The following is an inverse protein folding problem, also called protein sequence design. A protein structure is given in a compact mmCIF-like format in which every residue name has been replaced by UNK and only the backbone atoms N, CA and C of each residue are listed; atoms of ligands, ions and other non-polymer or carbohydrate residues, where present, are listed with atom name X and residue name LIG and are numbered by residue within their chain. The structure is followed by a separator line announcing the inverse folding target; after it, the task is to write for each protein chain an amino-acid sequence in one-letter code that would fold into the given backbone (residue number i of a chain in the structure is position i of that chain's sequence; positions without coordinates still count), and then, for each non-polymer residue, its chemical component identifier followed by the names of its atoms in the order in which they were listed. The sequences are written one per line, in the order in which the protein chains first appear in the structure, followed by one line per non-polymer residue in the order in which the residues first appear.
data_IF_816462340294
#
_entry.id   IF_816462340294
#
_cell.length_a   1.000
_cell.length_b   1.000
_cell.length_c   1.000
_cell.angle_alpha   90.00
_cell.angle_beta   90.00
_cell.angle_gamma   90.00
#
_symmetry.space_group_name_H-M   'P 1'
#
loop_
_entity.id
_entity.type
_entity.pdbx_description
1 polymer ?
#
# COMPACT_ATOMS: atom_id res chain seq x y z
N UNK A 1 8.55 17.97 16.51
CA UNK A 1 7.35 17.49 15.38
C UNK A 1 7.95 17.06 14.23
N UNK A 2 7.30 15.95 14.04
CA UNK A 2 8.05 15.57 12.43
C UNK A 2 6.74 15.41 11.66
N UNK A 3 6.47 15.39 9.84
CA UNK A 3 5.88 15.11 9.18
C UNK A 3 5.73 14.00 8.08
N UNK A 4 5.26 13.12 7.91
CA UNK A 4 5.44 11.88 6.99
C UNK A 4 3.76 12.08 6.12
N UNK A 5 3.73 11.84 4.97
CA UNK A 5 2.39 11.77 4.29
C UNK A 5 2.67 9.89 3.91
N UNK A 6 1.41 9.56 4.01
CA UNK A 6 1.20 8.35 3.15
C UNK A 6 0.49 7.91 1.87
N UNK A 7 0.69 7.29 1.20
CA UNK A 7 -0.48 7.37 0.03
C UNK A 7 -0.02 6.11 -0.79
N UNK A 8 -1.37 5.39 -0.92
CA UNK A 8 -1.77 4.40 -1.77
C UNK A 8 -1.90 4.68 -2.88
N UNK A 9 -0.92 3.57 -3.62
CA UNK A 9 -1.01 4.04 -5.12
C UNK A 9 -2.70 3.83 -5.57
N UNK A 10 -2.83 5.33 -6.91
CA UNK A 10 -4.20 5.06 -7.93
C UNK A 10 -4.79 3.84 -8.11
N UNK A 11 -5.62 4.01 -8.65
CA UNK A 11 -6.57 2.95 -9.39
C UNK A 11 -5.60 2.13 -10.29
N UNK A 12 -5.65 0.67 -10.01
CA UNK A 12 -4.93 -0.17 -10.75
C UNK A 12 -6.14 -0.89 -11.47
N UNK A 13 -5.57 -1.33 -12.76
CA UNK A 13 -6.28 -2.26 -13.65
C UNK A 13 -6.84 -3.23 -13.27
N UNK A 14 -6.35 -3.78 -12.29
CA UNK A 14 -6.59 -5.02 -11.38
C UNK A 14 -7.73 -4.43 -10.26
N UNK A 15 -7.46 -3.16 -9.73
CA UNK A 15 -8.73 -2.93 -8.90
C UNK A 15 -10.21 -2.48 -9.70
N UNK A 16 -9.80 -1.99 -10.79
CA UNK A 16 -10.92 -1.99 -11.72
C UNK A 16 -11.70 -3.31 -12.35
N UNK A 17 -10.84 -4.34 -12.41
CA UNK A 17 -11.04 -5.48 -12.86
C UNK A 17 -11.89 -6.63 -11.78
N UNK A 18 -11.59 -5.78 -10.60
CA UNK A 18 -12.14 -6.26 -8.93
C UNK A 18 -11.07 -7.90 -8.83
N UNK A 19 -10.10 -7.42 -9.06
CA UNK A 19 -9.39 -8.85 -8.98
C UNK A 19 -7.92 -8.83 -7.98
N UNK A 20 -7.97 -9.91 -7.13
CA UNK A 20 -6.47 -9.70 -6.50
C UNK A 20 -5.26 -9.91 -7.05
N UNK A 21 -4.86 -8.73 -6.95
CA UNK A 21 -3.31 -7.79 -7.30
C UNK A 21 -2.10 -9.01 -6.89
N UNK A 22 -1.84 -8.50 -5.45
CA UNK A 22 -0.63 -8.98 -4.72
C UNK A 22 1.00 -8.39 -5.54
N UNK A 23 1.51 -9.34 -5.58
CA UNK A 23 2.77 -9.06 -5.97
C UNK A 23 3.23 -8.91 -8.01
N UNK A 24 1.66 -9.16 -8.30
CA UNK A 24 1.64 -9.26 -10.15
C UNK A 24 1.59 -7.71 -10.30
N UNK A 25 2.33 -7.40 -11.01
CA UNK A 25 2.94 -6.03 -11.36
C UNK A 25 2.06 -4.96 -12.97
N UNK A 26 0.71 -4.96 -12.12
CA UNK A 26 -0.03 -4.13 -13.16
C UNK A 26 0.00 -2.96 -13.09
N UNK A 27 -0.17 -1.77 -13.87
CA UNK A 27 0.15 -0.40 -14.51
C UNK A 27 -1.34 0.06 -14.18
N UNK A 28 -1.28 1.45 -13.45
CA UNK A 28 -2.66 2.10 -13.53
C UNK A 28 -3.51 2.76 -14.39
N UNK A 29 -4.95 2.46 -13.88
CA UNK A 29 -5.89 3.03 -15.07
C UNK A 29 -5.81 4.41 -15.43
N UNK A 30 -6.32 5.30 -16.38
CA UNK A 30 -6.41 6.94 -16.58
C UNK A 30 -6.72 7.46 -15.42
N UNK A 31 -7.76 6.78 -14.37
CA UNK A 31 -8.11 7.52 -13.34
C UNK A 31 -6.93 7.27 -11.97
N UNK A 32 -6.73 6.24 -12.05
CA UNK A 32 -5.44 6.34 -10.86
C UNK A 32 -4.21 7.34 -11.21
N UNK A 33 -4.20 7.37 -12.59
CA UNK A 33 -3.04 8.29 -13.26
C UNK A 33 -3.93 9.94 -12.85
N UNK A 34 -5.02 10.11 -13.06
CA UNK A 34 -5.49 10.86 -12.31
C UNK A 34 -5.60 11.60 -10.90
N UNK A 35 -5.66 10.32 -10.03
CA UNK A 35 -6.00 10.26 -8.56
C UNK A 35 -4.58 10.89 -8.04
N UNK A 36 -3.05 10.25 -8.89
CA UNK A 36 -1.77 10.62 -8.34
C UNK A 36 -1.40 12.16 -8.45
N UNK A 37 -1.61 12.77 -9.73
CA UNK A 37 -1.59 14.09 -10.25
C UNK A 37 -2.69 14.89 -9.14
N UNK A 38 -3.82 14.69 -9.00
CA UNK A 38 -4.83 15.24 -8.14
C UNK A 38 -4.07 15.22 -6.41
N UNK A 39 -3.66 13.96 -5.99
CA UNK A 39 -2.75 14.02 -4.99
C UNK A 39 -1.58 14.64 -4.68
N UNK A 40 -1.14 14.84 -5.93
CA UNK A 40 0.15 15.90 -6.22
C UNK A 40 0.01 17.29 -5.83
N UNK A 41 -0.86 17.76 -6.49
CA UNK A 41 -1.85 19.41 -6.50
C UNK A 41 -2.52 19.63 -5.11
N UNK A 42 -3.23 18.41 -4.08
CA UNK A 42 -3.82 18.63 -2.65
C UNK A 42 -2.29 19.32 -1.70
N UNK A 43 -1.55 18.15 -2.05
CA UNK A 43 -0.13 18.27 -1.51
C UNK A 43 0.73 19.58 -1.73
N UNK A 44 1.13 20.35 -2.70
CA UNK A 44 1.15 21.81 -3.08
C UNK A 44 0.43 22.65 -2.30
N UNK A 45 -0.93 22.77 -2.67
CA UNK A 45 -1.81 23.84 -2.28
C UNK A 45 -1.93 23.67 -0.61
N UNK A 46 -1.56 22.26 0.23
CA UNK A 46 -1.30 22.37 1.55
C UNK A 46 -0.14 22.83 2.09
N UNK A 47 0.76 23.26 0.92
CA UNK A 47 2.21 23.54 1.62
C UNK A 47 3.42 22.43 1.85
N UNK A 48 3.22 21.08 1.33
CA UNK A 48 4.10 20.31 1.82
C UNK A 48 5.14 20.24 0.64
N UNK A 49 6.50 19.93 1.34
CA UNK A 49 7.78 19.72 0.03
C UNK A 49 8.36 18.47 1.23
N UNK A 50 9.18 17.66 0.27
CA UNK A 50 9.66 16.46 -0.10
C UNK A 50 11.25 16.72 -0.22
N UNK A 51 12.37 15.89 0.71
CA UNK A 51 12.99 15.56 0.29
C UNK A 51 13.61 14.24 -0.38
N UNK A 52 13.21 13.40 0.44
CA UNK A 52 12.90 11.85 0.68
C UNK A 52 11.76 11.70 0.13
N UNK A 53 11.21 10.27 -1.09
CA UNK A 53 10.63 9.72 -1.09
C UNK A 53 10.65 8.04 -0.99
N UNK A 54 10.24 6.99 -0.93
CA UNK A 54 9.89 5.85 -0.47
C UNK A 54 8.95 5.25 -0.93
N UNK A 55 8.95 4.19 -1.78
CA UNK A 55 7.93 3.47 -2.80
C UNK A 55 8.16 1.94 -2.61
N UNK A 56 7.36 1.24 -3.37
CA UNK A 56 7.61 -0.22 -3.82
C UNK A 56 8.53 -0.67 -4.94
N UNK A 57 8.41 -2.01 -5.15
CA UNK A 57 9.06 -2.25 -6.46
C UNK A 57 7.59 -2.54 -7.18
N UNK A 58 7.04 -2.12 -7.11
CA UNK A 58 5.79 -2.49 -8.53
C UNK A 58 5.03 -0.95 -8.70
N UNK A 59 5.33 -1.30 -10.13
CA UNK A 59 4.92 -0.35 -11.14
C UNK A 59 4.06 0.71 -10.44
N UNK A 60 2.71 0.18 -10.39
CA UNK A 60 1.46 1.13 -9.81
C UNK A 60 1.72 1.88 -8.78
N UNK A 61 2.58 1.95 -7.79
CA UNK A 61 3.18 2.80 -6.18
C UNK A 61 4.26 3.33 -7.59
N UNK A 62 5.01 3.14 -7.96
CA UNK A 62 6.41 4.20 -8.38
C UNK A 62 5.67 4.98 -9.52
N UNK A 63 4.61 4.62 -10.32
CA UNK A 63 4.35 5.79 -11.05
C UNK A 63 3.23 6.55 -10.57
N UNK A 64 2.51 6.36 -9.26
CA UNK A 64 1.57 7.27 -8.50
C UNK A 64 2.99 8.54 -7.95
N UNK A 65 3.83 7.66 -7.58
CA UNK A 65 4.85 8.72 -7.00
C UNK A 65 5.56 9.72 -7.67
N UNK A 66 5.79 8.95 -8.75
CA UNK A 66 6.26 9.69 -10.54
C UNK A 66 5.10 10.98 -10.72
N UNK A 67 3.80 10.65 -10.51
CA UNK A 67 2.95 11.41 -10.97
C UNK A 67 2.42 12.70 -10.11
N UNK A 68 3.16 12.41 -8.53
CA UNK A 68 2.38 13.03 -7.71
C UNK A 68 4.29 13.87 -7.53
N UNK A 69 5.63 13.63 -7.74
CA UNK A 69 6.64 14.28 -7.38
C UNK A 69 6.75 15.19 -8.42
N UNK A 70 6.05 14.93 -10.04
CA UNK A 70 6.08 15.83 -11.25
C UNK A 70 4.89 16.80 -10.99
N UNK A 71 4.23 16.63 -10.50
CA UNK A 71 3.38 17.68 -10.11
C UNK A 71 3.57 18.81 -9.31
N UNK A 72 4.03 18.44 -8.04
CA UNK A 72 4.77 18.96 -6.93
C UNK A 72 6.32 19.85 -7.50
N UNK A 73 6.54 19.78 -9.16
CA UNK A 73 7.51 19.87 -9.48
C UNK A 73 9.15 19.73 -8.19
N UNK A 74 8.80 18.46 -7.84
CA UNK A 74 9.75 17.76 -7.23
C UNK A 74 10.79 16.04 -7.38
N UNK A 75 10.52 16.00 -8.66
CA UNK A 75 10.99 14.99 -9.44
C UNK A 75 12.80 14.27 -9.35
N UNK A 76 13.32 15.55 -8.82
CA UNK A 76 14.79 15.57 -8.34
C UNK A 76 15.04 15.34 -7.24
N UNK A 77 14.11 15.31 -6.18
CA UNK A 77 14.45 14.62 -5.01
C UNK A 77 14.91 12.89 -4.91
N UNK A 78 16.05 12.11 -3.81
CA UNK A 78 16.05 10.90 -3.98
C UNK A 78 14.44 9.88 -3.74
N UNK A 79 14.82 8.58 -4.71
CA UNK A 79 13.74 7.85 -4.21
C UNK A 79 14.56 6.79 -3.60
N UNK A 80 13.91 5.98 -3.33
CA UNK A 80 14.47 4.68 -2.59
C UNK A 80 13.17 3.29 -2.74
N UNK A 81 13.70 2.19 -3.90
CA UNK A 81 12.35 1.19 -3.82
C UNK A 81 13.22 0.08 -2.70
N UNK A 82 11.60 -0.02 -1.88
CA UNK A 82 11.86 -1.20 -1.15
C UNK A 82 10.72 -2.35 -1.50
N UNK A 83 11.44 -3.23 -1.47
CA UNK A 83 10.33 -4.60 -1.70
C UNK A 83 9.59 -4.97 -0.53
N UNK A 84 10.59 -4.23 0.76
CA UNK A 84 9.38 -4.74 1.96
C UNK A 84 8.00 -3.81 1.96
N UNK A 85 8.02 -2.37 1.19
CA UNK A 85 6.67 -1.84 0.68
C UNK A 85 5.85 -2.24 0.07
N UNK A 86 5.87 -3.44 -0.59
CA UNK A 86 4.71 -4.31 -1.78
C UNK A 86 3.74 -4.41 -1.11
N UNK A 87 3.07 -4.65 -2.13
CA UNK A 87 1.52 -4.95 -2.13
C UNK A 87 1.78 -6.78 -0.76
N UNK A 88 0.45 -7.11 0.00
CA UNK A 88 0.94 -8.34 0.27
C UNK A 88 0.16 -9.37 -0.76
N UNK A 89 1.19 -10.60 -0.44
CA UNK A 89 1.16 -12.02 -1.41
C UNK A 89 -0.25 -12.43 -1.22
N UNK A 90 -1.00 -12.61 -2.46
CA UNK A 90 -2.33 -13.07 -2.33
C UNK A 90 -2.34 -14.65 -2.84
N UNK A 91 -0.80 -15.58 -2.56
CA UNK A 91 -0.74 -16.48 -2.98
C UNK A 91 -2.02 -16.77 -4.10
N UNK A 92 -2.41 -18.00 -4.37
CA UNK A 92 -3.32 -18.84 -5.37
C UNK A 92 -4.51 -17.75 -5.84
N UNK A 93 -4.86 -17.09 -4.77
CA UNK A 93 -5.94 -16.11 -5.35
C UNK A 93 -5.44 -15.14 -6.08
N UNK A 94 -3.91 -14.77 -6.49
CA UNK A 94 -3.44 -13.62 -7.59
C UNK A 94 -4.03 -13.57 -8.67
N UNK A 95 -5.04 -12.75 -9.47
CA UNK A 95 -5.50 -13.19 -10.50
C UNK A 95 -6.88 -13.15 -10.68
N UNK A 96 -7.48 -13.86 -9.85
CA UNK A 96 -8.86 -14.47 -9.25
C UNK A 96 -9.68 -13.08 -9.37
N UNK A 97 -11.02 -12.67 -10.16
CA UNK A 97 -11.56 -11.98 -9.57
C UNK A 97 -12.41 -11.98 -8.22
N UNK A 98 -12.79 -11.35 -7.72
CA UNK A 98 -12.94 -11.21 -6.07
C UNK A 98 -14.49 -11.79 -5.93
N UNK A 99 -15.10 -10.87 -6.75
CA UNK A 99 -16.77 -11.82 -6.69
C UNK A 99 -16.96 -12.60 -7.02
N UNK A 100 -16.27 -13.60 -8.27
CA UNK A 100 -16.59 -14.64 -8.52
C UNK A 100 -15.84 -15.77 -7.48
N UNK A 101 -14.54 -15.34 -6.65
CA UNK A 101 -14.19 -16.20 -5.52
C UNK A 101 -14.94 -16.51 -4.54
N UNK A 102 -15.51 -15.12 -4.17
CA UNK A 102 -16.62 -15.01 -3.19
C UNK A 102 -17.98 -15.75 -3.53
N UNK A 103 -18.22 -15.71 -4.71
CA UNK A 103 -19.34 -16.88 -5.31
C UNK A 103 -18.96 -18.39 -5.07
N UNK A 104 -18.06 -18.70 -5.17
CA UNK A 104 -17.01 -20.15 -5.48
C UNK A 104 -17.03 -20.43 -3.65
N UNK A 105 -16.55 -19.62 -3.06
CA UNK A 105 -15.95 -19.99 -1.59
C UNK A 105 -16.77 -19.26 -0.13
N UNK A 106 -17.88 -18.34 -0.58
CA UNK A 106 -18.38 -17.69 -0.07
C UNK A 106 -17.70 -15.98 0.99
N UNK A 107 -18.90 -15.49 1.04
CA UNK A 107 -18.25 -13.93 1.28
C UNK A 107 -17.52 -13.98 2.35
N UNK A 108 -17.76 -15.29 3.69
CA UNK A 108 -17.63 -15.18 4.81
C UNK A 108 -15.63 -15.20 4.17
N UNK A 109 -15.40 -16.35 3.74
CA UNK A 109 -13.90 -17.00 3.41
C UNK A 109 -13.34 -15.97 2.76
N UNK A 110 -13.73 -14.84 1.77
CA UNK A 110 -12.73 -14.35 1.06
C UNK A 110 -12.92 -12.96 1.97
N UNK A 111 -13.46 -12.82 2.74
CA UNK A 111 -13.52 -11.56 3.54
C UNK A 111 -12.16 -12.10 4.94
N UNK A 112 -11.88 -13.05 5.35
CA UNK A 112 -11.06 -14.06 6.25
C UNK A 112 -9.92 -13.79 5.66
N UNK A 113 -9.52 -14.30 4.17
CA UNK A 113 -8.57 -14.27 3.32
C UNK A 113 -8.12 -12.98 3.01
N UNK A 114 -8.46 -11.90 3.02
CA UNK A 114 -8.63 -10.16 2.72
C UNK A 114 -8.07 -9.33 3.92
N UNK A 115 -9.24 -9.83 5.02
CA UNK A 115 -9.03 -9.41 6.10
C UNK A 115 -8.31 -9.16 7.17
N UNK A 116 -8.86 -10.50 7.74
CA UNK A 116 -8.10 -11.23 8.49
C UNK A 116 -6.50 -10.85 8.82
N UNK A 117 -6.12 -10.99 10.32
CA UNK A 117 -4.70 -10.25 10.45
C UNK A 117 -3.43 -11.37 10.44
N UNK A 118 -4.16 -13.00 10.41
CA UNK A 118 -3.05 -13.99 10.71
C UNK A 118 -3.76 -15.23 9.85
N UNK A 119 -4.29 -15.09 8.71
CA UNK A 119 -4.94 -16.16 7.87
C UNK A 119 -4.72 -15.97 6.76
N UNK A 120 -3.95 -16.84 6.47
CA UNK A 120 -3.36 -16.13 4.91
C UNK A 120 -4.11 -16.96 4.14
N UNK A 121 -4.05 -16.61 2.65
CA UNK A 121 -4.88 -17.31 1.68
C UNK A 121 -3.56 -18.48 0.91
N UNK A 122 -4.39 -19.82 0.24
CA UNK A 122 -3.37 -20.95 -0.13
C UNK A 122 -2.32 -20.39 -0.73
N UNK A 123 -1.42 -20.63 -0.55
CA UNK A 123 0.29 -20.05 -1.20
C UNK A 123 -0.01 -20.81 -2.63
N UNK A 124 0.69 -19.96 -3.35
CA UNK A 124 1.40 -20.96 -5.15
C UNK A 124 1.68 -22.23 -4.64
N UNK A 125 1.83 -22.91 -5.78
CA UNK A 125 2.84 -23.56 -5.82
C UNK A 125 4.48 -23.40 -6.05
N UNK A 126 5.47 -24.15 -5.64
CA UNK A 126 6.97 -23.44 -6.49
C UNK A 126 7.09 -23.03 -7.25
N UNK A 127 6.64 -24.30 -8.46
CA UNK A 127 6.81 -24.30 -9.71
C UNK A 127 5.52 -23.37 -10.85
N UNK A 128 4.54 -22.68 -9.60
CA UNK A 128 3.53 -21.90 -10.40
C UNK A 128 4.76 -20.69 -11.48
N UNK A 129 4.24 -20.28 -12.34
CA UNK A 129 4.67 -19.50 -13.43
C UNK A 129 3.98 -17.84 -12.84
N UNK A 130 3.32 -17.99 -11.40
CA UNK A 130 3.12 -16.52 -11.02
C UNK A 130 3.85 -16.14 -10.02
N UNK A 131 4.34 -17.16 -9.65
CA UNK A 131 5.96 -16.70 -8.69
C UNK A 131 6.54 -15.88 -9.07
N UNK A 132 7.46 -15.12 -8.03
CA UNK A 132 8.17 -13.84 -8.28
C UNK A 132 9.47 -14.44 -8.57
N UNK A 133 10.56 -15.48 -7.93
CA UNK A 133 11.67 -15.96 -8.09
C UNK A 133 12.65 -15.80 -9.07
N UNK A 134 12.02 -15.71 -10.94
CA UNK A 134 12.86 -15.42 -11.17
C UNK A 134 12.53 -13.91 -11.88
N UNK A 135 12.13 -12.91 -11.19
CA UNK A 135 12.07 -11.37 -11.36
C UNK A 135 13.24 -11.20 -11.20
N UNK A 136 14.02 -10.02 -11.96
CA UNK A 136 15.12 -9.37 -11.69
C UNK A 136 14.87 -8.38 -10.53
N UNK A 137 13.63 -7.40 -10.26
CA UNK A 137 13.09 -6.94 -8.98
C UNK A 137 13.78 -7.51 -7.65
N UNK A 138 14.18 -8.47 -7.77
CA UNK A 138 14.23 -9.27 -6.49
C UNK A 138 15.13 -10.15 -6.42
N UNK A 139 16.49 -10.12 -7.57
CA UNK A 139 17.56 -11.27 -7.45
C UNK A 139 18.52 -10.84 -6.42
N UNK A 140 18.32 -10.13 -5.66
CA UNK A 140 19.01 -9.94 -4.69
C UNK A 140 18.57 -10.50 -3.31
N UNK A 141 17.57 -11.12 -3.18
CA UNK A 141 16.80 -11.74 -2.40
C UNK A 141 17.25 -13.35 -1.93
N UNK A 142 17.33 -13.77 -0.72
CA UNK A 142 17.02 -15.36 -1.10
C UNK A 142 15.97 -15.77 -1.50
N UNK A 143 15.68 -17.02 -1.58
CA UNK A 143 14.28 -18.00 -2.05
C UNK A 143 13.40 -17.27 -1.31
N UNK A 144 13.89 -17.87 0.11
CA UNK A 144 13.14 -18.02 1.57
C UNK A 144 12.44 -16.71 1.60
N UNK A 145 12.83 -15.26 1.07
CA UNK A 145 12.68 -13.83 1.18
C UNK A 145 11.66 -13.90 0.46
N UNK A 146 11.46 -14.21 -0.63
CA UNK A 146 10.49 -13.69 -1.67
C UNK A 146 8.60 -14.93 -1.49
N UNK A 147 8.00 -14.09 -0.52
CA UNK A 147 6.59 -14.90 -0.71
C UNK A 147 5.61 -15.88 -1.55
N UNK A 148 5.40 -16.78 -1.12
CA UNK A 148 4.37 -17.79 -2.04
C UNK A 148 2.75 -17.58 -1.21
N UNK A 149 2.36 -16.80 -0.19
CA UNK A 149 1.32 -16.62 0.11
C UNK A 149 1.37 -15.40 1.59
N UNK A 150 1.31 -14.80 1.62
CA UNK A 150 0.79 -14.01 2.81
C UNK A 150 -0.33 -13.74 3.90
N UNK A 151 -0.33 -13.48 5.60
CA UNK A 151 -1.41 -12.49 5.86
C UNK A 151 -0.60 -11.08 6.33
N UNK A 152 -1.95 -10.43 6.78
CA UNK A 152 -1.57 -9.28 7.35
C UNK A 152 -0.42 -9.37 8.48
N UNK A 153 0.46 -10.36 9.05
CA UNK A 153 1.35 -10.25 9.99
C UNK A 153 2.48 -10.83 9.44
N UNK A 154 2.14 -11.39 8.31
CA UNK A 154 3.82 -11.31 7.56
C UNK A 154 4.12 -10.03 6.81
N UNK A 155 3.05 -9.30 6.42
CA UNK A 155 2.93 -8.12 5.84
C UNK A 155 3.92 -7.16 6.70
N UNK A 156 3.07 -7.06 8.24
CA UNK A 156 3.95 -6.25 9.15
C UNK A 156 5.08 -6.75 9.44
N UNK A 157 5.61 -8.01 9.47
CA UNK A 157 7.16 -8.43 9.55
C UNK A 157 8.13 -8.00 8.77
N UNK A 158 7.23 -8.25 7.13
CA UNK A 158 8.47 -7.74 6.29
C UNK A 158 8.47 -6.05 6.13
N UNK A 159 7.34 -5.30 6.68
CA UNK A 159 7.55 -3.82 6.62
C UNK A 159 7.87 -3.04 7.53
N UNK A 160 7.90 -3.71 8.78
CA UNK A 160 8.72 -2.56 10.03
C UNK A 160 10.14 -2.78 10.08
N UNK A 161 10.89 -3.55 9.58
CA UNK A 161 11.94 -3.21 9.16
C UNK A 161 12.47 -2.80 8.21
N UNK A 162 11.37 -2.27 7.21
CA UNK A 162 12.00 -0.97 6.07
C UNK A 162 11.89 0.38 7.12
N UNK A 163 10.68 0.17 7.97
CA UNK A 163 10.28 1.24 9.00
C UNK A 163 11.54 1.99 9.80
N UNK A 164 12.04 0.58 10.65
CA UNK A 164 13.35 0.85 11.43
C UNK A 164 14.47 0.90 10.86
N UNK A 165 14.70 0.51 9.94
CA UNK A 165 16.06 0.36 9.16
C UNK A 165 16.36 1.67 8.72
N UNK A 166 15.48 2.34 8.05
CA UNK A 166 15.34 3.21 6.98
C UNK A 166 14.49 4.54 7.10
N UNK A 167 13.35 4.36 6.78
CA UNK A 167 12.59 5.47 7.14
C UNK A 167 12.39 6.23 8.54
N UNK A 168 12.56 5.10 9.66
CA UNK A 168 12.63 6.26 11.25
C UNK A 168 13.76 6.89 11.59
N UNK A 169 15.22 6.34 10.84
CA UNK A 169 16.35 7.06 10.72
C UNK A 169 16.03 8.41 10.10
N UNK A 170 15.69 8.14 8.80
CA UNK A 170 15.58 9.40 7.82
C UNK A 170 14.55 10.41 8.35
N UNK A 171 13.54 10.01 9.42
CA UNK A 171 12.50 11.27 10.00
C UNK A 171 13.45 12.08 10.90
N UNK A 172 14.08 10.86 11.53
CA UNK A 172 14.73 11.43 12.89
C UNK A 172 16.24 12.55 13.07
N UNK A 173 16.38 12.03 11.52
CA UNK A 173 17.30 13.24 10.43
C UNK A 173 16.64 14.85 9.65
N UNK A 174 15.60 14.81 10.42
CA UNK A 174 14.57 15.89 9.91
C UNK A 174 14.39 15.90 8.45
N UNK A 175 14.31 14.86 7.82
CA UNK A 175 13.51 14.71 6.42
C UNK A 175 12.39 14.74 6.12
N UNK A 176 11.60 15.62 5.41
CA UNK A 176 10.37 15.22 5.23
C UNK A 176 9.92 14.17 3.48
N UNK A 177 9.07 13.64 4.53
CA UNK A 177 8.91 12.24 3.52
C UNK A 177 7.51 11.91 3.40
N UNK A 178 7.44 11.21 1.85
CA UNK A 178 6.52 10.57 0.91
C UNK A 178 6.58 9.32 1.09
N UNK A 179 5.50 8.61 0.96
CA UNK A 179 5.88 6.95 1.06
C UNK A 179 4.94 6.68 -0.15
N UNK A 180 4.49 6.25 -0.68
CA UNK A 180 3.93 5.93 -1.70
C UNK A 180 3.65 3.92 -1.85
N UNK A 181 2.84 3.57 -1.65
CA UNK A 181 2.63 2.27 -1.58
C UNK A 181 1.61 1.28 -1.71
N UNK A 182 0.88 0.46 -0.83
CA UNK A 182 -0.10 -0.35 -1.53
C UNK A 182 -1.29 -0.52 -0.02
N UNK A 183 -2.15 -0.94 -0.46
CA UNK A 183 -2.89 -1.14 0.94
C UNK A 183 -2.52 -1.71 1.89
N UNK A 184 -2.15 -3.36 1.90
CA UNK A 184 -1.73 -3.59 2.99
C UNK A 184 -0.31 -3.42 3.54
N UNK A 185 0.68 -2.98 2.78
CA UNK A 185 1.91 -2.76 3.49
C UNK A 185 1.75 -1.31 4.21
N UNK A 186 0.83 -0.28 3.81
CA UNK A 186 0.69 0.97 4.59
C UNK A 186 -0.99 0.42 6.15
N UNK A 187 -1.53 -0.46 5.85
CA UNK A 187 -2.09 -1.15 6.94
C UNK A 187 -1.47 -1.36 7.86
N UNK A 188 -0.25 -2.30 7.49
CA UNK A 188 0.85 -2.66 8.05
C UNK A 188 1.83 -1.37 9.69
N UNK A 189 2.07 -0.03 8.47
CA UNK A 189 2.47 0.73 8.79
C UNK A 189 1.54 1.54 10.18
N UNK A 190 0.29 1.66 9.24
CA UNK A 190 -0.31 2.39 10.31
C UNK A 190 -1.18 1.62 11.74
N UNK A 191 -1.30 0.44 11.68
CA UNK A 191 -1.06 -0.65 12.76
C UNK A 191 -0.63 -0.40 13.41
N UNK A 192 1.25 -0.45 13.47
CA UNK A 192 2.01 -0.33 14.24
C UNK A 192 2.16 1.27 14.74
N UNK A 193 1.97 2.16 14.19
CA UNK A 193 2.29 3.70 14.50
C UNK A 193 0.78 4.00 15.54
N UNK A 194 -0.18 3.41 14.83
CA UNK A 194 -2.03 3.86 15.82
C UNK A 194 -1.99 2.89 16.95
N UNK A 195 -0.88 1.85 16.78
CA UNK A 195 -1.21 0.64 18.10
C UNK A 195 -2.39 -0.35 17.84
N UNK A 196 -2.64 -0.22 16.64
CA UNK A 196 -4.59 -0.90 16.38
C UNK A 196 -4.16 -2.55 16.82
N UNK A 197 -5.35 -2.77 17.12
CA UNK A 197 -5.32 -4.50 17.58
C UNK A 197 -5.39 -5.00 16.42
N UNK A 198 -5.09 -6.30 16.49
CA UNK A 198 -5.14 -7.37 15.25
C UNK A 198 -7.26 -7.85 15.10
N UNK A 199 -7.74 -7.38 16.19
CA UNK A 199 -9.14 -7.79 15.51
C UNK A 199 -9.63 -6.33 14.92
N UNK A 200 -9.18 -5.05 15.72
CA UNK A 200 -9.95 -3.57 14.88
C UNK A 200 -8.93 -3.29 13.68
N UNK A 201 -8.00 -3.92 13.06
CA UNK A 201 -7.01 -3.60 12.01
C UNK A 201 -7.98 -4.12 10.75
N UNK A 202 -8.90 -5.25 11.06
CA UNK A 202 -10.44 -5.88 9.77
C UNK A 202 -10.74 -4.79 9.31
N UNK A 203 -11.06 -3.69 10.18
CA UNK A 203 -11.83 -2.71 9.99
C UNK A 203 -10.99 -1.37 8.86
N UNK A 204 -10.01 -0.94 9.14
CA UNK A 204 -9.07 -0.13 8.33
C UNK A 204 -8.97 -0.37 7.22
N UNK A 205 -9.70 0.92 6.12
CA UNK A 205 -9.23 1.04 4.82
C UNK A 205 -8.30 2.12 4.15
N UNK A 206 -7.80 1.88 3.27
CA UNK A 206 -6.64 2.96 2.87
C UNK A 206 -7.02 3.32 1.06
N UNK A 207 -7.88 4.47 1.33
CA UNK A 207 -8.32 5.07 -0.31
C UNK A 207 -7.18 4.79 -0.77
N UNK A 208 -7.68 4.62 -2.42
CA UNK A 208 -6.31 5.09 -3.91
C UNK A 208 -6.39 6.51 -3.75
N UNK A 209 -5.45 6.90 -4.42
CA UNK A 209 -4.73 8.07 -4.28
C UNK A 209 -4.66 9.45 -3.51
N UNK A 210 -5.02 9.18 -2.15
CA UNK A 210 -5.31 9.98 -1.32
C UNK A 210 -4.30 10.11 -0.15
N UNK A 211 -3.32 11.29 -0.13
CA UNK A 211 -2.73 11.82 0.94
C UNK A 211 -2.71 11.67 2.46
N UNK A 212 -2.51 10.86 3.07
CA UNK A 212 -2.65 10.62 4.22
C UNK A 212 -1.42 11.22 5.30
N UNK A 213 -2.02 12.29 6.24
CA UNK A 213 -0.68 12.99 6.79
C UNK A 213 -0.68 12.27 8.07
N UNK A 214 0.55 12.44 8.91
CA UNK A 214 0.77 11.55 10.22
C UNK A 214 1.70 13.49 10.82
N UNK A 215 1.50 13.48 11.62
CA UNK A 215 2.10 14.46 13.03
C UNK A 215 2.96 13.63 14.16
N UNK A 216 3.98 13.38 13.80
CA UNK A 216 4.52 12.66 14.83
C UNK A 216 4.97 13.16 15.93
N UNK A 217 5.25 12.82 16.79
CA UNK A 217 6.45 13.65 18.08
C UNK A 217 7.78 13.39 18.17
N UNK A 218 8.72 13.48 19.06
CA UNK A 218 10.13 13.01 19.51
C UNK A 218 10.41 11.62 18.82
N UNK A 219 9.89 10.48 19.45
CA UNK A 219 9.47 9.68 19.69
C UNK A 219 9.04 8.82 18.70
N UNK A 220 8.14 9.64 17.36
CA UNK A 220 7.53 8.91 16.61
C UNK A 220 6.26 8.43 16.73
N UNK A 221 5.75 8.80 17.98
CA UNK A 221 4.13 8.25 18.12
C UNK A 221 3.84 9.46 17.70
N UNK A 222 2.40 8.69 16.58
CA UNK A 222 1.06 9.54 16.04
C UNK A 222 0.71 10.74 17.46
N UNK A 223 0.61 12.18 17.01
CA UNK A 223 0.01 12.89 17.77
C UNK A 223 -1.30 12.96 16.34
N UNK A 224 -1.26 12.98 15.48
CA UNK A 224 -2.13 13.57 15.04
C UNK A 224 -2.26 12.69 13.49
N UNK A 225 -3.65 12.21 13.35
CA UNK A 225 -3.58 11.88 11.21
C UNK A 225 -4.60 12.43 10.91
N UNK A 226 -4.68 12.59 9.51
CA UNK A 226 -5.59 13.21 8.57
C UNK A 226 -5.68 12.97 6.83
N UNK A 227 -6.59 12.69 6.43
CA UNK A 227 -6.73 13.26 4.68
C UNK A 227 -6.53 14.83 4.67
N UNK A 228 -6.07 14.51 3.33
CA UNK A 228 -5.90 15.77 2.61
C UNK A 228 -7.43 15.75 1.50
N UNK A 229 -8.04 16.95 1.13
CA UNK A 229 -8.89 16.82 0.18
C UNK A 229 -10.80 16.96 1.07
N UNK A 230 -11.24 16.85 0.03
CA UNK A 230 -12.90 16.83 0.38
C UNK A 230 -13.36 15.15 1.07
N UNK A 231 -14.19 15.70 2.42
CA UNK A 231 -13.64 14.77 2.81
C UNK A 231 -15.05 13.81 2.54
N UNK A 232 -16.42 14.35 1.78
CA UNK A 232 -17.29 13.47 1.30
C UNK A 232 -16.55 12.45 -0.17
N UNK A 233 -15.65 13.30 -0.95
CA UNK A 233 -14.94 12.32 -1.95
C UNK A 233 -13.75 11.18 -0.64
N UNK A 234 -13.21 11.45 -0.11
CA UNK A 234 -12.54 10.62 1.19
C UNK A 234 -13.14 9.45 1.70
N UNK A 235 -14.38 9.65 1.99
CA UNK A 235 -15.11 8.45 2.47
C UNK A 235 -16.12 7.62 1.33
N UNK A 236 -16.28 8.46 0.13
CA UNK A 236 -16.70 7.49 -0.96
C UNK A 236 -16.03 6.54 -1.29
N UNK A 237 -14.42 6.98 -1.48
CA UNK A 237 -13.23 6.09 -1.88
C UNK A 237 -12.86 4.96 -0.87
N UNK A 238 -13.12 5.18 0.92
CA UNK A 238 -13.22 4.08 1.57
C UNK A 238 -14.38 3.61 1.35
N UNK A 239 -15.53 3.82 0.97
CA UNK A 239 -16.69 2.98 1.04
C UNK A 239 -16.54 1.72 -0.76
N UNK A 240 -15.70 2.53 -1.61
CA UNK A 240 -15.38 1.84 -2.59
C UNK A 240 -14.30 0.66 -2.65
N UNK A 241 -13.30 0.99 -1.80
CA UNK A 241 -12.50 -0.19 -1.22
C UNK A 241 -13.77 -0.82 0.04
N UNK A 242 -14.18 -1.06 0.94
CA UNK A 242 -14.82 -1.85 1.36
C UNK A 242 -15.50 -2.69 0.53
N UNK A 243 -16.31 -2.18 -0.38
CA UNK A 243 -17.51 -2.80 -1.31
C UNK A 243 -16.69 -4.14 -2.34
N UNK A 244 -15.38 -3.90 -2.44
CA UNK A 244 -14.96 -4.91 -3.51
C UNK A 244 -14.98 -5.95 -2.44
N UNK A 245 -14.95 -7.27 -3.69
CA UNK A 245 -15.15 -8.58 -2.89
C UNK A 245 -16.52 -9.14 -2.45
N UNK A 246 -17.62 -8.46 -2.75
CA UNK A 246 -18.95 -9.26 -2.14
C UNK A 246 -19.11 -9.63 -3.20
N UNK A 247 -19.87 -11.16 -3.39
CA UNK A 247 -20.81 -11.24 -4.35
C UNK A 247 -21.83 -10.52 -5.28
N UNK A 248 -21.84 -10.54 -6.44
CA UNK A 248 -22.85 -10.07 -6.97
C UNK A 248 -24.11 -10.71 -7.45
#
# INVERSE_FOLDING_TARGET
MYKIVLMRHGESTWNLDNRFTGWTDVDLTDKGRAEAIHAGKLLREAGFTFDLAFTSVLKRAIRTLWLTLDEMDLMWIPITHDWRLNERHYGALQGLNKSETAAQYGDEQVLVWRRSYDTPPNPLAPDDARTSFDDPRYAGLKREQIPLTECLKDTVARVMPAWDDTIAPAIRAGRQILISAHGNSLRALIKALDGISDNDIVGLNVPNGQPLVYELDADLKPIKRYYLGDAAAIEAAMQAVTSQGKAR
#
